data_IF_819598846759
#
_entry.id   IF_819598846759
#
_cell.length_a   1.000
_cell.length_b   1.000
_cell.length_c   1.000
_cell.angle_alpha   90.00
_cell.angle_beta   90.00
_cell.angle_gamma   90.00
#
_symmetry.space_group_name_H-M   'P 1'
#
loop_
_entity.id
_entity.type
_entity.pdbx_description
1 polymer ?
#
# COMPACT_ATOMS: atom_id res chain seq x y z
N UNK A 1 0.01 -21.30 -6.26
CA UNK A 1 -0.37 -21.31 -4.88
C UNK A 1 -1.88 -20.51 -5.80
N UNK A 2 -2.91 -20.83 -4.98
CA UNK A 2 -4.22 -20.55 -5.45
C UNK A 2 -4.52 -19.33 -4.84
N UNK A 3 -5.19 -18.14 -4.82
CA UNK A 3 -5.52 -16.83 -4.43
C UNK A 3 -7.15 -17.25 -3.70
N UNK A 4 -7.12 -17.25 -3.07
CA UNK A 4 -8.85 -17.97 -2.26
C UNK A 4 -9.78 -16.67 -2.43
N UNK A 5 -8.89 -15.22 -1.98
CA UNK A 5 -9.72 -13.74 -1.55
C UNK A 5 -8.62 -13.03 -1.57
N UNK A 6 -9.27 -11.49 -1.81
CA UNK A 6 -8.47 -10.63 -1.39
C UNK A 6 -9.64 -9.31 -0.98
N UNK A 7 -8.99 -9.09 0.99
CA UNK A 7 -9.78 -8.34 1.72
C UNK A 7 -8.96 -6.62 1.66
N UNK A 8 -10.60 -5.70 1.09
CA UNK A 8 -10.07 -4.41 0.45
C UNK A 8 -11.09 -3.76 1.08
N UNK A 9 -12.12 -3.96 1.97
CA UNK A 9 -12.82 -3.37 2.74
C UNK A 9 -12.89 -3.59 4.35
N UNK A 10 -13.54 -2.26 4.79
CA UNK A 10 -13.38 -2.34 6.33
C UNK A 10 -14.74 -3.47 7.00
N UNK A 11 -14.49 -4.61 7.77
CA UNK A 11 -15.38 -5.83 7.84
C UNK A 11 -15.51 -6.34 6.65
N UNK A 12 -15.80 -6.54 5.89
CA UNK A 12 -14.94 -7.81 5.02
C UNK A 12 -14.72 -8.93 4.85
N UNK A 13 -15.88 -10.06 4.72
CA UNK A 13 -15.68 -11.29 5.13
C UNK A 13 -15.70 -12.10 3.93
N UNK A 14 -14.92 -13.23 4.12
CA UNK A 14 -14.35 -14.40 3.09
C UNK A 14 -14.50 -15.45 3.54
N UNK A 15 -15.44 -16.51 3.25
CA UNK A 15 -15.34 -17.56 3.92
C UNK A 15 -14.36 -18.74 2.89
N UNK A 16 -13.46 -18.93 4.36
CA UNK A 16 -12.24 -20.10 3.73
C UNK A 16 -12.31 -21.51 3.49
N UNK A 17 -13.27 -22.24 4.93
CA UNK A 17 -13.30 -23.29 4.62
C UNK A 17 -15.25 -23.16 4.98
N UNK A 18 -15.30 -24.55 4.88
CA UNK A 18 -17.14 -24.70 4.83
C UNK A 18 -17.20 -26.17 6.05
N UNK A 19 -17.99 -25.49 6.59
CA UNK A 19 -18.31 -26.94 7.85
C UNK A 19 -18.92 -27.67 7.42
N UNK A 20 -18.77 -29.21 7.86
CA UNK A 20 -19.22 -30.29 7.85
C UNK A 20 -20.84 -30.45 7.93
N UNK A 21 -21.31 -30.94 7.40
CA UNK A 21 -22.72 -31.36 7.62
C UNK A 21 -22.96 -31.96 8.62
N UNK A 22 -23.98 -31.65 9.63
CA UNK A 22 -24.37 -31.86 11.05
C UNK A 22 -25.20 -33.05 10.65
N UNK A 23 -24.91 -34.56 11.65
CA UNK A 23 -25.68 -35.70 11.59
C UNK A 23 -26.98 -35.39 12.23
N UNK A 24 -27.55 -36.35 12.09
CA UNK A 24 -29.11 -36.84 12.34
C UNK A 24 -29.39 -37.39 13.85
N UNK A 25 -29.83 -36.45 14.71
CA UNK A 25 -30.44 -37.20 16.10
C UNK A 25 -30.84 -38.49 16.15
N UNK A 26 -31.12 -39.05 16.61
CA UNK A 26 -32.11 -40.36 16.82
C UNK A 26 -33.78 -40.17 16.91
N UNK A 27 -34.32 -38.92 16.95
CA UNK A 27 -35.73 -38.31 16.70
C UNK A 27 -36.27 -37.98 15.41
N UNK A 28 -34.87 -38.43 14.41
CA UNK A 28 -34.99 -38.40 13.09
C UNK A 28 -35.16 -40.20 12.32
N UNK A 29 -34.88 -41.38 13.29
CA UNK A 29 -34.95 -42.55 13.35
C UNK A 29 -36.05 -43.07 13.47
N UNK A 30 -37.13 -42.42 14.48
CA UNK A 30 -38.15 -43.06 14.96
C UNK A 30 -39.24 -43.61 14.00
N UNK A 31 -39.62 -44.77 14.39
CA UNK A 31 -40.77 -45.64 14.34
C UNK A 31 -41.65 -45.79 14.61
N UNK A 32 -43.12 -46.30 14.00
CA UNK A 32 -44.33 -46.78 14.94
C UNK A 32 -43.82 -47.85 15.61
N UNK A 33 -42.62 -48.48 15.36
CA UNK A 33 -42.19 -49.62 16.02
C UNK A 33 -41.69 -49.55 16.99
N UNK A 34 -40.90 -48.42 17.04
CA UNK A 34 -39.54 -48.26 17.65
C UNK A 34 -39.25 -46.87 17.79
N UNK A 35 -39.86 -46.47 18.61
CA UNK A 35 -40.36 -44.66 19.14
C UNK A 35 -38.88 -44.40 19.96
N UNK A 36 -38.24 -44.85 20.50
CA UNK A 36 -36.98 -44.45 20.90
C UNK A 36 -35.83 -45.43 20.34
N UNK A 37 -34.97 -45.25 19.29
CA UNK A 37 -34.01 -45.46 18.68
C UNK A 37 -32.60 -45.48 19.24
N UNK A 38 -31.87 -45.90 19.43
CA UNK A 38 -30.58 -45.52 19.80
C UNK A 38 -29.23 -44.95 18.56
N UNK A 39 -30.23 -44.92 17.36
CA UNK A 39 -29.18 -44.78 16.26
C UNK A 39 -28.88 -43.23 16.24
N UNK A 40 -28.25 -42.75 15.83
CA UNK A 40 -27.98 -41.20 15.35
C UNK A 40 -26.78 -41.72 14.32
N UNK A 41 -26.51 -40.43 13.07
CA UNK A 41 -26.03 -40.54 12.27
C UNK A 41 -24.88 -39.69 12.62
N UNK A 42 -23.78 -39.38 12.53
CA UNK A 42 -22.50 -38.76 13.05
C UNK A 42 -22.29 -38.05 11.88
N UNK A 43 -22.10 -36.64 12.31
CA UNK A 43 -22.04 -35.49 11.75
C UNK A 43 -20.42 -35.89 10.24
N UNK A 44 -20.51 -34.61 9.37
CA UNK A 44 -19.29 -34.83 8.42
C UNK A 44 -18.43 -33.88 8.89
N UNK A 45 -16.71 -34.12 8.76
CA UNK A 45 -15.94 -33.45 9.18
C UNK A 45 -15.82 -32.15 8.46
N UNK A 46 -15.73 -31.01 9.10
CA UNK A 46 -15.34 -29.47 8.41
C UNK A 46 -13.90 -29.85 7.46
N UNK A 47 -14.22 -29.29 6.57
CA UNK A 47 -12.88 -28.57 5.66
C UNK A 47 -11.79 -28.18 6.60
N UNK A 48 -10.40 -28.33 6.31
CA UNK A 48 -9.55 -28.17 6.65
C UNK A 48 -8.68 -27.19 5.66
N UNK A 49 -7.91 -26.46 6.04
CA UNK A 49 -6.60 -25.72 4.97
C UNK A 49 -5.90 -25.33 5.40
N UNK A 50 -5.24 -25.20 5.16
CA UNK A 50 -3.44 -24.30 5.37
C UNK A 50 -3.88 -23.09 3.99
N UNK A 51 -3.74 -22.31 5.13
CA UNK A 51 -3.52 -20.86 4.44
C UNK A 51 -2.49 -20.04 4.91
N UNK A 52 -2.00 -19.27 3.53
CA UNK A 52 -1.09 -18.11 3.63
C UNK A 52 -1.80 -16.78 3.80
N UNK A 53 -1.54 -15.60 4.69
CA UNK A 53 -2.04 -14.53 5.04
C UNK A 53 -1.16 -13.48 4.40
N UNK A 54 -1.56 -12.75 3.62
CA UNK A 54 -0.54 -11.73 3.23
C UNK A 54 -0.73 -10.07 3.36
N UNK A 55 -0.54 -9.01 4.10
CA UNK A 55 -0.99 -7.94 4.53
C UNK A 55 -0.37 -7.14 3.32
N UNK A 56 -1.28 -6.28 2.60
CA UNK A 56 -0.62 -5.56 1.30
C UNK A 56 -0.53 -4.27 1.99
N UNK A 57 -0.10 -3.34 2.65
CA UNK A 57 0.15 -2.91 3.07
C UNK A 57 1.54 -2.26 3.05
N UNK A 58 2.25 -1.36 3.12
CA UNK A 58 3.56 -0.92 2.46
C UNK A 58 4.35 -0.09 3.90
N UNK A 59 3.68 0.98 3.68
CA UNK A 59 3.76 2.24 4.41
C UNK A 59 2.56 3.31 4.41
N UNK A 60 2.59 3.83 5.85
CA UNK A 60 1.49 4.93 6.20
C UNK A 60 1.99 6.31 4.72
N UNK A 61 3.14 6.73 4.85
CA UNK A 61 3.44 7.40 4.16
C UNK A 61 4.37 7.17 3.05
N UNK A 62 3.81 7.56 1.57
CA UNK A 62 4.91 7.06 0.80
C UNK A 62 5.48 8.50 -0.07
N UNK A 63 6.81 8.64 -0.02
CA UNK A 63 7.14 9.97 -1.16
C UNK A 63 6.92 9.39 -2.47
N UNK A 64 6.73 10.75 -3.06
CA UNK A 64 6.79 10.92 -4.68
C UNK A 64 7.64 11.86 -5.05
N UNK A 65 8.15 12.14 -6.16
CA UNK A 65 8.80 13.27 -6.39
C UNK A 65 9.71 12.53 -7.83
N UNK A 66 10.10 13.29 -8.50
CA UNK A 66 11.30 12.62 -9.45
C UNK A 66 12.91 12.58 -9.04
N UNK A 67 13.64 12.43 -9.78
CA UNK A 67 15.17 11.79 -9.13
C UNK A 67 15.76 12.93 -8.58
N UNK A 68 16.54 12.81 -7.68
CA UNK A 68 17.13 14.27 -7.20
C UNK A 68 16.65 15.35 -6.37
N UNK A 69 15.18 15.19 -6.04
CA UNK A 69 14.19 16.00 -5.38
C UNK A 69 14.98 15.97 -3.99
N UNK A 70 15.53 14.77 -3.78
CA UNK A 70 15.81 15.03 -1.88
C UNK A 70 14.81 13.67 -1.41
N UNK A 71 14.24 12.73 -1.71
CA UNK A 71 13.12 11.64 -1.20
C UNK A 71 14.34 11.50 0.02
N UNK A 72 15.47 10.16 -0.64
CA UNK A 72 15.86 9.51 0.55
C UNK A 72 16.81 10.51 0.91
N UNK A 73 17.43 11.31 0.96
CA UNK A 73 17.57 12.64 2.27
C UNK A 73 16.72 12.54 3.08
N UNK A 74 15.52 13.17 2.56
CA UNK A 74 14.39 13.33 3.77
C UNK A 74 14.40 11.80 4.86
N UNK A 75 14.16 11.02 3.99
CA UNK A 75 13.83 9.32 4.85
C UNK A 75 15.51 9.26 5.76
N UNK A 76 15.99 9.71 5.33
CA UNK A 76 17.49 9.14 6.30
C UNK A 76 17.91 9.94 7.91
N UNK A 77 17.08 11.62 7.23
CA UNK A 77 16.88 12.17 8.35
C UNK A 77 16.08 12.16 9.20
N UNK A 78 14.95 11.79 9.01
CA UNK A 78 13.89 11.63 9.66
C UNK A 78 13.55 10.20 10.51
N UNK A 79 14.01 9.70 10.21
CA UNK A 79 13.93 7.77 10.15
C UNK A 79 14.93 7.53 11.43
N UNK A 80 14.24 7.30 12.56
CA UNK A 80 14.85 6.93 13.82
C UNK A 80 16.08 5.41 14.00
N UNK A 81 16.22 4.75 12.73
CA UNK A 81 17.33 4.22 12.60
C UNK A 81 17.61 4.07 11.00
N UNK A 82 18.54 3.32 10.92
CA UNK A 82 19.11 3.63 9.41
C UNK A 82 18.00 2.91 8.20
N UNK A 83 17.84 3.50 7.62
CA UNK A 83 16.34 3.36 6.22
C UNK A 83 16.48 1.94 5.98
N UNK A 84 15.89 0.53 6.13
CA UNK A 84 16.04 -0.78 5.44
C UNK A 84 15.60 -0.83 4.25
N UNK A 85 16.35 -1.57 3.41
CA UNK A 85 15.64 -1.86 2.05
C UNK A 85 14.92 -2.85 2.66
N UNK A 86 13.73 -3.15 2.23
CA UNK A 86 12.85 -4.51 2.15
C UNK A 86 12.46 -4.86 1.42
N UNK A 87 13.31 -6.35 0.88
CA UNK A 87 12.53 -7.47 -0.22
C UNK A 87 11.22 -7.91 -0.21
N UNK A 88 10.04 -7.33 -0.64
CA UNK A 88 8.94 -7.82 -0.32
C UNK A 88 8.72 -8.91 -1.92
N UNK A 89 7.90 -9.95 -1.62
CA UNK A 89 7.63 -11.32 -2.84
C UNK A 89 7.00 -9.99 -3.82
N UNK A 90 6.33 -9.00 -3.98
CA UNK A 90 5.27 -8.50 -4.92
C UNK A 90 6.26 -7.20 -4.94
N UNK A 91 7.29 -6.79 -4.95
CA UNK A 91 8.23 -5.60 -5.06
C UNK A 91 9.40 -6.11 -6.26
N UNK A 92 9.80 -5.87 -7.35
CA UNK A 92 11.16 -5.94 -7.94
C UNK A 92 11.98 -4.92 -7.88
N UNK A 93 11.37 -3.70 -7.42
CA UNK A 93 12.52 -2.15 -6.77
C UNK A 93 12.05 -2.72 -5.45
N UNK A 94 13.13 -2.92 -4.53
CA UNK A 94 12.92 -2.95 -3.14
C UNK A 94 13.02 -1.38 -2.19
N UNK A 95 12.00 -0.93 -1.80
CA UNK A 95 11.79 0.32 -1.12
C UNK A 95 12.48 0.44 0.05
N UNK A 96 13.20 1.46 0.04
CA UNK A 96 13.68 2.27 1.15
C UNK A 96 12.72 2.59 2.56
N UNK A 97 12.56 1.53 3.27
CA UNK A 97 11.39 2.30 4.30
C UNK A 97 12.21 2.66 5.93
N UNK A 98 12.23 3.99 6.34
CA UNK A 98 12.15 4.52 7.44
C UNK A 98 10.99 4.35 8.51
N UNK A 99 11.08 4.13 9.65
CA UNK A 99 10.56 4.66 10.99
C UNK A 99 10.43 5.62 11.10
N UNK A 100 9.37 6.94 11.56
CA UNK A 100 9.15 8.31 11.50
C UNK A 100 8.78 8.06 13.35
N UNK A 101 9.17 8.52 14.46
CA UNK A 101 8.50 8.76 15.68
C UNK A 101 7.83 10.35 15.78
N UNK A 102 6.54 10.39 15.47
CA UNK A 102 6.19 10.95 15.96
C UNK A 102 6.25 11.97 17.17
N UNK A 103 5.74 10.74 18.35
CA UNK A 103 5.61 11.50 19.65
C UNK A 103 5.95 9.87 20.32
N UNK A 104 6.22 10.03 21.47
CA UNK A 104 6.55 8.95 22.51
C UNK A 104 5.31 7.90 22.41
N UNK A 105 4.26 7.99 22.00
CA UNK A 105 3.41 6.57 21.61
C UNK A 105 2.84 6.73 19.75
N UNK A 106 3.09 7.35 19.04
CA UNK A 106 3.09 7.23 17.81
C UNK A 106 4.41 7.24 16.88
N UNK A 107 4.28 6.06 15.81
CA UNK A 107 5.33 5.99 14.85
C UNK A 107 4.31 6.00 13.55
N UNK A 108 5.18 5.89 12.61
CA UNK A 108 4.76 5.62 11.47
C UNK A 108 5.50 5.33 10.05
N UNK A 109 5.49 3.95 8.95
CA UNK A 109 6.33 4.03 8.62
C UNK A 109 6.24 4.55 7.14
N UNK A 110 7.51 5.28 6.72
CA UNK A 110 7.71 6.37 5.33
C UNK A 110 8.34 5.37 4.56
N UNK A 111 8.02 5.51 3.13
CA UNK A 111 8.75 4.49 2.17
C UNK A 111 8.86 5.31 1.11
N UNK A 112 10.14 5.72 0.96
CA UNK A 112 10.84 6.43 -0.56
C UNK A 112 11.06 4.92 -1.76
N UNK A 113 9.98 5.73 -2.30
CA UNK A 113 9.26 4.72 -3.45
C UNK A 113 10.00 5.17 -5.35
N UNK A 114 11.23 4.47 -5.11
CA UNK A 114 12.22 4.94 -6.69
C UNK A 114 11.85 4.38 -7.55
N UNK A 115 11.39 5.23 -8.58
CA UNK A 115 11.53 4.89 -9.74
C UNK A 115 9.91 5.57 -10.79
N UNK A 116 9.65 6.91 -10.33
CA UNK A 116 8.75 7.88 -11.04
C UNK A 116 9.75 8.13 -12.35
N UNK A 117 9.43 7.71 -13.83
CA UNK A 117 9.86 7.91 -14.86
C UNK A 117 9.00 8.42 -15.59
N UNK A 118 8.99 9.62 -16.57
CA UNK A 118 7.69 10.10 -17.65
C UNK A 118 7.68 9.10 -18.18
N UNK A 119 6.60 8.84 -18.45
CA UNK A 119 5.78 7.61 -18.94
C UNK A 119 5.71 6.27 -18.62
N UNK A 120 5.76 6.33 -17.07
CA UNK A 120 5.42 4.95 -16.44
C UNK A 120 4.17 4.43 -16.33
N UNK A 121 2.79 5.61 -17.17
CA UNK A 121 1.43 5.01 -17.19
C UNK A 121 1.42 4.30 -18.65
N UNK A 122 2.59 3.96 -19.60
CA UNK A 122 2.47 4.10 -20.73
C UNK A 122 2.66 2.28 -20.64
N UNK A 123 3.00 2.20 -19.64
CA UNK A 123 3.40 0.58 -19.29
C UNK A 123 4.58 0.33 -19.91
N UNK A 124 5.86 0.48 -19.51
CA UNK A 124 7.00 0.25 -19.95
C UNK A 124 7.50 -0.14 -18.26
N UNK A 125 7.29 -1.16 -17.74
CA UNK A 125 7.49 -1.94 -17.15
C UNK A 125 7.80 -1.51 -15.42
N UNK A 126 8.33 -0.26 -15.12
CA UNK A 126 9.35 0.04 -13.94
C UNK A 126 7.95 0.97 -13.53
N UNK A 127 7.21 1.71 -14.21
CA UNK A 127 6.46 3.14 -14.12
C UNK A 127 4.96 1.65 -12.92
N UNK A 128 4.64 0.98 -13.51
CA UNK A 128 3.34 0.52 -13.15
C UNK A 128 3.84 -0.24 -11.83
N UNK A 129 4.78 -0.87 -11.85
CA UNK A 129 5.31 -1.53 -10.47
C UNK A 129 5.38 -0.35 -8.74
N UNK A 130 5.88 0.75 -9.58
CA UNK A 130 6.01 2.10 -8.58
C UNK A 130 4.39 2.40 -8.55
N UNK A 131 3.93 2.43 -8.96
CA UNK A 131 2.15 2.77 -8.80
C UNK A 131 1.88 1.90 -7.90
N UNK A 132 1.73 0.71 -8.02
CA UNK A 132 1.35 -0.69 -7.36
C UNK A 132 1.83 -0.38 -6.00
N UNK A 133 3.00 0.20 -5.14
CA UNK A 133 3.75 1.06 -4.18
C UNK A 133 3.06 1.83 -3.48
N UNK A 134 2.55 3.37 -4.44
CA UNK A 134 1.43 3.73 -3.88
C UNK A 134 0.37 3.55 -3.56
N UNK A 135 -0.40 2.53 -4.28
CA UNK A 135 -1.36 2.40 -4.08
C UNK A 135 -1.98 1.41 -2.71
N UNK A 136 -0.16 1.29 -2.14
CA UNK A 136 -0.34 1.00 -1.09
C UNK A 136 0.12 1.78 0.38
N UNK A 137 -0.43 2.99 0.20
CA UNK A 137 0.22 3.84 1.03
C UNK A 137 -0.95 4.41 1.53
N UNK A 138 -1.29 5.26 2.52
CA UNK A 138 -2.16 6.06 3.10
C UNK A 138 -2.15 7.02 2.77
N UNK A 139 -1.13 8.03 2.74
CA UNK A 139 -0.89 9.73 2.24
C UNK A 139 0.78 9.53 1.31
N UNK A 140 0.49 10.41 0.81
CA UNK A 140 1.26 11.08 -0.56
C UNK A 140 1.83 11.92 -0.48
N UNK A 141 3.60 11.90 0.34
CA UNK A 141 4.58 13.14 0.50
C UNK A 141 5.04 12.96 -1.03
N UNK A 142 4.52 14.43 -1.60
CA UNK A 142 5.12 15.04 -2.93
C UNK A 142 6.31 15.93 -2.51
N UNK A 143 7.73 15.65 -2.76
CA UNK A 143 8.62 16.17 -2.70
C UNK A 143 9.47 16.71 -4.20
N UNK A 144 8.87 18.11 -4.01
CA UNK A 144 9.60 18.99 -5.50
C UNK A 144 11.20 20.17 -4.91
N UNK A 145 11.97 20.11 -5.86
CA UNK A 145 12.95 20.46 -5.93
C UNK A 145 12.77 22.17 -6.22
N UNK A 146 12.64 23.21 -5.39
CA UNK A 146 12.11 24.30 -5.43
C UNK A 146 13.32 25.32 -5.80
N UNK A 147 14.61 24.18 -5.85
CA UNK A 147 15.66 25.12 -6.45
C UNK A 147 15.89 25.20 -7.98
N UNK A 148 15.57 24.41 -8.85
CA UNK A 148 15.51 23.81 -9.71
C UNK A 148 16.79 23.83 -10.54
N UNK A 149 17.73 23.57 -9.38
CA UNK A 149 19.00 22.81 -9.51
C UNK A 149 19.39 22.07 -10.90
N UNK A 150 18.62 21.35 -11.35
CA UNK A 150 18.56 20.17 -12.85
C UNK A 150 17.99 20.77 -13.63
N UNK A 151 17.66 22.27 -13.95
CA UNK A 151 17.43 22.69 -14.99
C UNK A 151 15.79 22.74 -15.04
N UNK A 152 15.13 21.99 -14.35
CA UNK A 152 14.04 21.55 -14.44
C UNK A 152 13.00 23.39 -13.82
N UNK A 153 11.58 23.32 -13.91
CA UNK A 153 10.63 23.93 -13.22
C UNK A 153 9.87 23.19 -12.64
N UNK A 154 9.73 23.67 -11.32
CA UNK A 154 9.40 23.09 -10.17
C UNK A 154 7.79 22.44 -10.54
N UNK A 155 7.15 23.50 -11.28
CA UNK A 155 5.71 23.46 -11.72
C UNK A 155 4.99 22.41 -12.56
N UNK A 156 6.07 22.38 -12.96
CA UNK A 156 6.43 21.12 -14.26
C UNK A 156 6.51 19.89 -14.00
N UNK A 157 7.37 19.99 -12.93
CA UNK A 157 7.90 18.65 -12.31
C UNK A 157 6.18 17.70 -11.60
N UNK A 158 5.82 19.21 -10.85
CA UNK A 158 4.46 18.77 -9.70
C UNK A 158 3.23 18.43 -10.99
N UNK A 159 2.90 18.88 -11.98
CA UNK A 159 2.37 18.57 -13.16
C UNK A 159 2.68 16.89 -13.48
N UNK A 160 3.80 16.80 -14.01
CA UNK A 160 3.90 14.98 -14.18
C UNK A 160 4.04 14.62 -13.58
N UNK A 161 4.37 14.49 -12.21
CA UNK A 161 4.18 13.62 -11.07
C UNK A 161 2.54 13.23 -11.01
N UNK A 162 1.96 14.48 -11.03
CA UNK A 162 0.23 14.81 -11.20
C UNK A 162 -0.43 13.49 -12.13
N UNK A 163 -0.19 14.07 -13.04
CA UNK A 163 -0.42 13.26 -14.45
C UNK A 163 -0.45 11.86 -14.40
N UNK A 164 0.64 11.32 -13.62
CA UNK A 164 1.25 9.89 -13.73
C UNK A 164 0.30 9.38 -12.32
N UNK A 165 -0.05 9.73 -11.51
CA UNK A 165 -1.06 9.48 -10.32
C UNK A 165 -2.04 9.66 -10.85
N UNK A 166 -2.61 10.31 -11.54
CA UNK A 166 -4.22 10.55 -12.07
C UNK A 166 -4.89 9.40 -13.47
N UNK A 167 -3.27 8.80 -14.38
CA UNK A 167 -3.55 8.01 -15.36
C UNK A 167 -3.77 6.43 -14.82
N UNK A 168 -3.18 6.35 -12.91
CA UNK A 168 -3.59 5.43 -12.57
C UNK A 168 -4.49 4.63 -12.36
N UNK A 169 -4.80 3.28 -12.71
CA UNK A 169 -6.15 2.74 -12.84
C UNK A 169 -7.10 2.83 -11.49
N UNK A 170 -6.51 3.40 -10.21
CA UNK A 170 -6.87 3.31 -9.08
C UNK A 170 -7.26 4.81 -8.66
N UNK A 171 -7.08 5.47 -9.58
CA UNK A 171 -7.03 7.37 -9.16
C UNK A 171 -6.43 7.70 -8.07
N UNK A 172 -5.15 7.58 -7.71
CA UNK A 172 -4.07 7.70 -6.95
C UNK A 172 -4.53 9.22 -6.37
N UNK A 173 -4.95 10.20 -7.01
CA UNK A 173 -5.10 11.48 -6.78
C UNK A 173 -6.09 11.65 -5.66
N UNK A 174 -7.04 11.09 -5.76
CA UNK A 174 -8.10 10.91 -5.21
C UNK A 174 -7.15 10.60 -2.84
N UNK A 175 -5.91 10.17 -2.95
CA UNK A 175 -5.28 10.19 -1.72
C UNK A 175 -4.77 11.41 -0.96
N UNK A 176 -5.33 11.76 0.22
CA UNK A 176 -4.19 12.47 0.46
C UNK A 176 -2.62 13.16 0.33
N UNK A 177 -2.60 14.27 -0.45
CA UNK A 177 -1.42 14.61 -1.00
C UNK A 177 -0.70 15.53 0.34
N UNK A 178 0.58 15.65 0.16
CA UNK A 178 0.96 16.61 0.93
C UNK A 178 2.49 17.00 0.02
N UNK A 179 2.50 18.42 -0.39
CA UNK A 179 3.50 18.88 -0.78
C UNK A 179 4.64 19.30 0.04
N UNK A 180 5.90 19.09 -0.38
CA UNK A 180 6.97 19.61 0.13
C UNK A 180 7.82 20.28 -0.66
N UNK A 181 7.96 21.37 -0.35
CA UNK A 181 8.97 22.23 -1.13
C UNK A 181 10.50 22.38 -0.23
N UNK A 182 11.07 21.54 -1.31
CA UNK A 182 12.44 21.14 -1.19
C UNK A 182 13.80 21.81 -1.40
N UNK A 183 14.88 21.80 -0.60
CA UNK A 183 15.70 22.07 -1.50
C UNK A 183 15.84 24.19 -1.19
N UNK A 184 15.31 24.92 -0.06
CA UNK A 184 14.84 26.00 -0.06
C UNK A 184 15.89 26.85 0.45
N UNK A 185 17.17 26.11 1.07
CA UNK A 185 18.41 26.92 1.08
C UNK A 185 19.31 26.88 -0.12
N UNK A 186 18.73 26.61 -1.17
CA UNK A 186 19.52 27.29 -2.19
C UNK A 186 18.89 28.65 -3.24
N UNK A 187 20.01 29.34 -3.74
CA UNK A 187 19.10 30.85 -4.38
C UNK A 187 17.98 30.39 -5.09
N UNK A 188 17.03 31.37 -5.60
CA UNK A 188 16.34 31.24 -6.54
C UNK A 188 15.02 30.38 -5.84
N UNK A 189 14.94 29.74 -5.07
CA UNK A 189 14.10 28.72 -4.35
C UNK A 189 13.22 29.48 -3.56
N UNK A 190 12.97 30.56 -2.95
CA UNK A 190 11.87 31.27 -2.60
C UNK A 190 10.98 31.58 -3.55
N UNK A 191 11.83 32.38 -5.18
CA UNK A 191 11.30 32.91 -5.99
C UNK A 191 10.04 32.04 -6.45
N UNK A 192 10.62 30.55 -6.69
CA UNK A 192 10.54 29.31 -7.65
C UNK A 192 8.88 29.69 -6.17
N UNK A 193 8.94 29.14 -5.19
CA UNK A 193 7.78 28.95 -4.47
C UNK A 193 6.15 29.87 -4.49
N UNK A 194 7.23 31.27 -4.31
CA UNK A 194 6.32 32.52 -4.50
C UNK A 194 5.66 31.98 -6.22
N UNK A 195 6.17 31.43 -6.95
CA UNK A 195 5.61 31.43 -8.72
C UNK A 195 5.14 30.15 -7.95
N UNK A 196 5.37 29.47 -7.51
CA UNK A 196 4.18 27.68 -7.45
C UNK A 196 2.94 27.73 -6.86
N UNK A 197 3.01 28.82 -5.43
CA UNK A 197 1.21 29.49 -5.34
C UNK A 197 0.64 29.80 -5.68
N UNK A 198 0.98 30.75 -6.71
CA UNK A 198 -0.01 31.36 -7.72
C UNK A 198 -0.81 30.21 -8.54
#
# INVERSE_FOLDING_TARGET
DLVIGDITEHRQKIMICKGGRGGRGNVKFTTSRNTAPEIAEKGEPGMVRNIRVELKVLADVGLVGLPSVGKSTIISVVSNSKPKIASYHFTTLAPNLGVVIADEERSFIMADLPGLIEGASLGHGLGLQFLRHIERTRVILHVIDMSGSEGRDPFEDYKVINKELESYKYNLLARPQIIVANKMDIEGAEENLELFKE
#
